data_IF_010932027941
#
_entry.id   IF_010932027941
#
_cell.length_a   1.000
_cell.length_b   1.000
_cell.length_c   1.000
_cell.angle_alpha   90.00
_cell.angle_beta   90.00
_cell.angle_gamma   90.00
#
_symmetry.space_group_name_H-M   'P 1'
#
loop_
_entity.id
_entity.type
_entity.pdbx_description
1 polymer ?
#
# COMPACT_ATOMS: atom_id res chain seq x y z
N UNK A 1 8.39 -9.82 20.09
CA UNK A 1 7.07 -9.91 20.19
C UNK A 1 6.41 -10.73 20.85
N UNK A 2 5.99 -10.57 21.91
CA UNK A 2 5.46 -11.41 22.82
C UNK A 2 3.75 -11.93 21.71
N UNK A 3 3.02 -13.08 21.88
CA UNK A 3 1.98 -13.32 21.06
C UNK A 3 0.59 -12.45 22.14
N UNK A 4 0.35 -11.17 21.75
CA UNK A 4 -0.48 -10.33 22.20
C UNK A 4 -1.46 -10.60 20.78
N UNK A 5 -2.73 -11.03 21.19
CA UNK A 5 -4.55 -10.42 20.81
C UNK A 5 -4.72 -9.06 20.54
N UNK A 6 -4.93 -8.37 19.31
CA UNK A 6 -5.33 -7.22 18.55
C UNK A 6 -6.70 -7.62 18.62
N UNK A 7 -7.55 -6.67 18.91
CA UNK A 7 -9.06 -6.85 18.50
C UNK A 7 -9.31 -5.91 17.69
N UNK A 8 -10.18 -6.10 16.56
CA UNK A 8 -10.72 -4.59 15.85
C UNK A 8 -11.95 -5.73 15.50
N UNK A 9 -12.98 -4.55 15.27
CA UNK A 9 -14.27 -4.77 14.83
C UNK A 9 -14.77 -5.61 13.89
N UNK A 10 -15.43 -6.47 14.04
CA UNK A 10 -15.68 -7.15 12.59
C UNK A 10 -15.94 -6.40 11.28
N UNK A 11 -16.73 -5.72 11.40
CA UNK A 11 -17.43 -4.44 10.28
C UNK A 11 -16.04 -4.04 9.56
N UNK A 12 -15.42 -3.64 10.58
CA UNK A 12 -14.46 -2.77 9.94
C UNK A 12 -13.32 -3.47 9.54
N UNK A 13 -12.78 -4.87 9.98
CA UNK A 13 -11.77 -5.27 9.44
C UNK A 13 -12.50 -6.41 8.02
N UNK A 14 -13.69 -6.50 7.94
CA UNK A 14 -14.33 -7.00 6.81
C UNK A 14 -14.33 -5.91 5.40
N UNK A 15 -14.63 -4.60 5.87
CA UNK A 15 -14.54 -3.80 4.66
C UNK A 15 -13.14 -3.29 4.30
N UNK A 16 -11.97 -3.91 5.10
CA UNK A 16 -10.64 -3.70 4.94
C UNK A 16 -10.47 -5.00 4.17
N UNK A 17 -10.86 -6.24 4.16
CA UNK A 17 -10.61 -7.26 3.76
C UNK A 17 -10.94 -7.57 2.01
N UNK A 18 -12.24 -6.91 2.14
CA UNK A 18 -12.90 -6.44 0.60
C UNK A 18 -12.18 -5.70 -0.48
N UNK A 19 -11.72 -4.23 0.28
CA UNK A 19 -10.99 -3.75 -0.53
C UNK A 19 -9.44 -4.28 -0.60
N UNK A 20 -8.81 -4.81 -0.09
CA UNK A 20 -7.95 -5.24 -0.20
C UNK A 20 -7.64 -6.96 -1.18
N UNK A 21 -8.69 -7.59 -1.50
CA UNK A 21 -9.09 -8.36 -2.21
C UNK A 21 -9.41 -8.07 -3.60
N UNK A 22 -10.29 -7.27 -3.52
CA UNK A 22 -10.17 -6.10 -4.56
C UNK A 22 -9.27 -5.64 -5.50
N UNK A 23 -8.15 -5.16 -4.85
CA UNK A 23 -6.82 -4.39 -5.38
C UNK A 23 -6.04 -5.66 -5.59
N UNK A 24 -5.58 -7.27 -4.80
CA UNK A 24 -4.79 -7.88 -5.18
C UNK A 24 -5.46 -8.94 -6.50
N UNK A 25 -6.86 -9.10 -6.77
CA UNK A 25 -7.57 -9.69 -8.04
C UNK A 25 -7.15 -8.41 -8.88
N UNK A 26 -7.44 -7.32 -8.82
CA UNK A 26 -7.60 -6.49 -9.94
C UNK A 26 -6.30 -6.63 -10.52
N UNK A 27 -4.92 -6.55 -9.71
CA UNK A 27 -3.09 -5.83 -9.84
C UNK A 27 -3.02 -7.34 -10.39
N UNK A 28 -3.17 -8.34 -9.89
CA UNK A 28 -2.59 -9.58 -10.34
C UNK A 28 -3.23 -9.80 -11.97
N UNK A 29 -4.48 -9.44 -12.38
CA UNK A 29 -5.43 -10.08 -13.92
C UNK A 29 -3.93 -8.71 -14.66
N UNK A 30 -4.30 -7.48 -13.83
CA UNK A 30 -3.40 -6.41 -14.92
C UNK A 30 -1.93 -6.41 -15.22
N UNK A 31 -1.29 -6.85 -13.93
CA UNK A 31 0.37 -7.63 -14.43
C UNK A 31 0.23 -8.29 -15.15
N UNK A 32 -1.09 -9.68 -15.40
CA UNK A 32 -0.88 -10.26 -16.40
C UNK A 32 -1.21 -10.27 -17.78
N UNK A 33 -1.83 -8.56 -17.54
CA UNK A 33 -2.00 -8.28 -18.75
C UNK A 33 -0.96 -7.39 -19.31
N UNK A 34 -0.13 -6.30 -18.64
CA UNK A 34 0.85 -5.68 -18.66
C UNK A 34 2.04 -7.01 -19.39
N UNK A 35 2.47 -8.08 -19.10
CA UNK A 35 3.05 -9.06 -19.35
C UNK A 35 2.83 -9.78 -20.74
N UNK A 36 1.73 -9.82 -20.73
CA UNK A 36 0.89 -10.16 -22.41
C UNK A 36 1.18 -9.34 -23.41
N UNK A 37 1.29 -7.83 -22.94
CA UNK A 37 0.90 -6.53 -23.55
C UNK A 37 0.00 -6.13 -24.02
N UNK A 38 -1.23 -6.24 -23.17
CA UNK A 38 -2.78 -6.20 -23.53
C UNK A 38 -2.98 -5.07 -22.19
N UNK A 39 -2.43 -4.93 -21.56
CA UNK A 39 -2.27 -3.38 -20.57
C UNK A 39 -1.07 -2.56 -20.65
N UNK A 40 -1.48 -1.37 -20.35
CA UNK A 40 -0.35 -0.36 -20.33
C UNK A 40 -0.54 0.44 -18.46
N UNK A 41 0.53 1.08 -19.39
CA UNK A 41 0.67 2.08 -17.18
C UNK A 41 -0.79 2.45 -17.31
N UNK A 42 -1.37 3.16 -18.43
CA UNK A 42 -2.74 4.23 -18.29
C UNK A 42 -3.42 2.96 -17.93
N UNK A 43 -3.70 1.74 -18.31
CA UNK A 43 -4.27 1.12 -18.15
C UNK A 43 -4.58 1.31 -16.57
N UNK A 44 -3.38 0.64 -15.69
CA UNK A 44 -3.16 0.54 -14.24
C UNK A 44 -3.61 1.83 -13.30
N UNK A 45 -3.03 3.06 -13.85
CA UNK A 45 -3.07 4.08 -13.58
C UNK A 45 -4.60 4.64 -13.41
N UNK A 46 -5.43 4.35 -14.46
CA UNK A 46 -7.33 3.75 -14.02
C UNK A 46 -7.58 3.21 -13.33
N UNK A 47 -7.27 2.42 -13.56
CA UNK A 47 -7.51 1.44 -11.77
C UNK A 47 -7.27 2.02 -10.68
N UNK A 48 -6.14 2.41 -10.48
CA UNK A 48 -5.78 3.63 -9.53
C UNK A 48 -6.95 4.55 -8.95
N UNK A 49 -7.35 5.69 -10.10
CA UNK A 49 -8.05 6.35 -9.94
C UNK A 49 -9.48 6.25 -10.22
N UNK A 50 -9.95 5.30 -11.21
CA UNK A 50 -11.11 5.39 -11.21
C UNK A 50 -11.98 4.31 -10.19
N UNK A 51 -10.94 3.70 -8.96
CA UNK A 51 -11.42 3.02 -8.13
C UNK A 51 -11.37 3.58 -6.90
N UNK A 52 -10.50 4.46 -6.53
CA UNK A 52 -9.86 5.13 -5.18
C UNK A 52 -9.16 4.32 -4.32
N UNK A 53 -8.45 3.75 -5.27
CA UNK A 53 -7.32 2.79 -4.40
C UNK A 53 -6.70 3.52 -3.42
N UNK A 54 -5.88 4.34 -3.08
CA UNK A 54 -4.95 5.46 -2.54
C UNK A 54 -6.28 5.87 -1.56
N UNK A 55 -7.09 6.30 -1.30
CA UNK A 55 -8.33 6.77 0.05
C UNK A 55 -8.96 5.27 0.25
N UNK A 56 -9.02 4.33 0.00
CA UNK A 56 -9.37 3.03 0.10
C UNK A 56 -8.32 2.49 0.97
N UNK A 57 -6.72 2.29 0.43
CA UNK A 57 -5.76 1.69 1.46
C UNK A 57 -5.25 2.92 2.60
N UNK A 58 -5.75 4.00 2.16
CA UNK A 58 -5.61 4.64 3.64
C UNK A 58 -6.83 4.80 4.59
N UNK A 59 -7.63 4.29 3.86
CA UNK A 59 -9.31 3.34 5.23
C UNK A 59 -8.44 2.59 5.81
N UNK A 60 -7.86 1.42 5.63
CA UNK A 60 -7.24 0.44 5.49
C UNK A 60 -6.36 0.54 6.71
N UNK A 61 -5.02 1.55 6.45
CA UNK A 61 -4.34 1.63 7.51
C UNK A 61 -4.52 2.71 8.49
N UNK A 62 -5.93 3.34 8.57
CA UNK A 62 -6.44 4.34 9.82
C UNK A 62 -6.84 3.28 10.36
N UNK A 63 -7.71 2.20 9.42
CA UNK A 63 -8.48 1.05 10.91
C UNK A 63 -7.64 0.86 11.84
N UNK A 64 -6.69 0.20 11.43
CA UNK A 64 -5.61 -0.54 11.97
C UNK A 64 -4.58 0.27 12.77
N UNK A 65 -3.84 1.64 12.35
CA UNK A 65 -3.22 1.97 13.50
C UNK A 65 -3.86 2.68 14.74
N UNK A 66 -5.15 2.61 14.31
CA UNK A 66 -6.12 3.75 15.58
C UNK A 66 -6.58 2.52 16.60
N UNK A 67 -6.32 0.94 16.07
CA UNK A 67 -6.93 -0.16 16.86
C UNK A 67 -5.61 -0.17 17.58
N UNK A 68 -4.29 -0.73 17.27
CA UNK A 68 -2.78 -0.24 17.82
C UNK A 68 -2.51 0.64 18.72
N UNK A 69 -2.93 2.18 18.51
CA UNK A 69 -3.35 3.26 19.31
C UNK A 69 -3.80 2.79 20.70
N UNK A 70 -4.99 2.18 20.76
CA UNK A 70 -5.73 2.63 21.81
C UNK A 70 -5.41 0.44 22.37
N UNK A 71 -4.71 -0.13 21.64
CA UNK A 71 -4.50 -1.40 22.42
C UNK A 71 -2.86 -1.87 22.63
N UNK A 72 -2.35 -1.12 21.97
CA UNK A 72 -0.38 -1.17 22.52
C UNK A 72 -0.19 0.46 23.30
N UNK A 73 1.31 -0.10 23.90
CA UNK A 73 1.91 0.79 24.68
C UNK A 73 2.26 2.02 23.72
N UNK A 74 2.84 3.06 24.30
CA UNK A 74 3.53 4.25 23.04
C UNK A 74 4.61 3.48 22.57
N UNK A 75 5.59 2.64 23.57
CA UNK A 75 6.81 1.90 22.83
C UNK A 75 6.87 0.89 22.07
N UNK A 76 5.62 0.35 22.18
CA UNK A 76 5.48 -0.60 20.89
C UNK A 76 4.60 -0.17 19.52
N UNK A 77 3.86 1.03 20.14
CA UNK A 77 3.22 1.76 18.84
C UNK A 77 4.56 2.54 18.06
N UNK A 78 5.76 3.27 18.71
CA UNK A 78 7.04 4.13 17.82
C UNK A 78 7.72 2.84 17.23
N UNK A 79 7.54 1.77 17.53
CA UNK A 79 8.73 0.77 16.90
C UNK A 79 7.58 0.30 16.08
N UNK A 80 6.71 0.04 15.86
CA UNK A 80 5.53 -0.10 14.88
C UNK A 80 5.67 1.15 13.19
N UNK A 81 5.84 2.61 14.21
CA UNK A 81 5.46 3.37 13.18
C UNK A 81 7.28 3.41 12.61
N UNK A 82 8.30 3.13 13.33
CA UNK A 82 9.88 3.22 12.55
C UNK A 82 9.55 1.81 11.85
N UNK A 83 8.85 0.62 11.97
CA UNK A 83 8.89 -0.19 10.73
C UNK A 83 8.05 0.70 9.05
N UNK A 84 6.77 1.58 9.99
CA UNK A 84 6.23 1.68 8.50
C UNK A 84 7.09 2.96 7.81
N UNK A 85 7.93 3.43 8.22
CA UNK A 85 8.63 4.64 7.81
C UNK A 85 10.14 4.12 7.06
N UNK A 86 10.29 2.77 7.31
CA UNK A 86 11.14 1.96 6.49
C UNK A 86 10.52 1.80 4.88
N UNK A 87 9.51 2.19 4.93
CA UNK A 87 8.78 1.69 3.53
C UNK A 87 9.66 2.18 2.50
N UNK A 88 9.34 1.72 1.02
CA UNK A 88 10.32 2.47 -0.33
C UNK A 88 9.05 3.47 -0.39
N UNK A 89 9.68 4.15 -0.94
CA UNK A 89 8.94 5.22 -2.27
C UNK A 89 9.37 4.59 -3.65
N UNK A 90 8.22 4.07 -4.34
CA UNK A 90 9.05 4.08 -5.82
C UNK A 90 8.60 5.24 -6.63
N UNK A 91 9.67 5.10 -7.71
CA UNK A 91 10.37 6.48 -8.17
C UNK A 91 10.82 7.04 -7.66
N UNK A 92 11.75 6.80 -6.22
CA UNK A 92 13.19 7.70 -5.78
C UNK A 92 14.19 7.95 -6.82
N UNK A 93 14.54 6.01 -7.24
CA UNK A 93 15.19 6.26 -8.36
C UNK A 93 15.77 6.91 -9.59
N UNK A 94 14.80 7.43 -10.00
CA UNK A 94 14.38 8.39 -11.08
C UNK A 94 15.02 9.40 -11.15
N UNK A 95 14.98 9.96 -10.08
CA UNK A 95 15.37 11.73 -9.90
C UNK A 95 16.40 11.47 -9.48
N UNK A 96 17.85 10.38 -9.57
CA UNK A 96 18.65 10.34 -9.59
C UNK A 96 19.83 10.18 -10.57
N UNK A 97 19.47 9.82 -12.01
CA UNK A 97 20.21 9.84 -13.34
C UNK A 97 21.04 10.91 -13.86
N UNK A 98 22.02 11.23 -13.27
CA UNK A 98 22.55 12.59 -14.00
C UNK A 98 22.82 12.03 -15.06
N UNK A 99 22.08 12.73 -16.43
CA UNK A 99 21.92 12.89 -17.34
C UNK A 99 23.92 12.57 -17.39
N UNK A 100 24.26 11.41 -18.49
CA UNK A 100 25.73 11.05 -18.81
C UNK A 100 26.05 12.49 -19.99
N UNK A 101 26.60 13.29 -19.51
CA UNK A 101 26.93 14.35 -20.62
C UNK A 101 27.83 13.98 -21.88
N UNK A 102 27.39 13.62 -23.05
CA UNK A 102 27.94 13.05 -24.37
C UNK A 102 27.84 13.85 -25.16
N UNK A 103 28.75 14.68 -25.01
CA UNK A 103 29.25 15.87 -26.17
C UNK A 103 30.41 16.61 -25.93
N UNK A 104 31.50 16.25 -26.38
CA UNK A 104 32.00 16.00 -27.91
C UNK A 104 33.18 15.54 -28.15
#
# INVERSE_FOLDING_TARGET
MSSREIRIPLDEVVAVLQDLNEFVVSLDRLGSRQASGTADEYTVGRFVADWDVARRLAHARRVISVVLDEQLSEEDNAEIDALCEQGHFYGADDAISPSADRSS
#
